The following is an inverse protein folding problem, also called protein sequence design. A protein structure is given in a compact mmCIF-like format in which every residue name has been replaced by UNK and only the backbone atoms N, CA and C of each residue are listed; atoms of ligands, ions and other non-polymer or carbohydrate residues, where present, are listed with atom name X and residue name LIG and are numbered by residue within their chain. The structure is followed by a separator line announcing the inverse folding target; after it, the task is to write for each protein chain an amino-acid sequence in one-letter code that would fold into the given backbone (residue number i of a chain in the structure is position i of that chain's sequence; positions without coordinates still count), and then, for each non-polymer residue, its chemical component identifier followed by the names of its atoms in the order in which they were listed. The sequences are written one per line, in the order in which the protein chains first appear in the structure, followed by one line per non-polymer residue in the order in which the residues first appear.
data_IF_116864688965
#
_entry.id   IF_116864688965
#
_cell.length_a   1.000
_cell.length_b   1.000
_cell.length_c   1.000
_cell.angle_alpha   90.00
_cell.angle_beta   90.00
_cell.angle_gamma   90.00
#
_symmetry.space_group_name_H-M   'P 1'
#
loop_
_entity.id
_entity.type
_entity.pdbx_description
1 polymer ?
#
# COMPACT_ATOMS: atom_id res chain seq x y z
N UNK A 1 18.16 14.29 -0.33
CA UNK A 1 19.51 14.47 0.35
C UNK A 1 19.23 14.26 1.77
N UNK A 2 19.00 14.46 2.75
CA UNK A 2 18.66 14.27 4.34
C UNK A 2 19.27 12.92 4.65
N UNK A 3 18.93 11.61 4.14
CA UNK A 3 19.32 10.04 4.50
C UNK A 3 20.65 9.99 4.59
N UNK A 4 21.45 10.95 3.07
CA UNK A 4 22.82 10.68 3.24
C UNK A 4 23.85 11.47 3.63
N UNK A 5 23.25 12.81 4.14
CA UNK A 5 24.19 13.32 5.16
C UNK A 5 24.18 13.15 6.57
N UNK A 6 22.27 12.48 6.98
CA UNK A 6 22.74 11.78 8.39
C UNK A 6 23.09 10.07 8.89
N UNK A 7 23.47 9.94 6.95
CA UNK A 7 24.04 8.39 7.44
C UNK A 7 25.94 8.55 7.58
N UNK A 8 26.36 9.74 6.58
CA UNK A 8 27.99 9.72 6.70
C UNK A 8 27.98 10.65 8.03
N UNK A 9 27.38 11.64 8.36
CA UNK A 9 27.29 12.57 9.53
C UNK A 9 27.86 11.48 10.94
N UNK A 10 26.49 10.27 11.12
CA UNK A 10 26.63 9.43 11.99
C UNK A 10 27.80 8.80 11.65
N UNK A 11 28.14 7.82 10.91
CA UNK A 11 29.19 7.16 10.65
C UNK A 11 30.72 8.02 11.19
N UNK A 12 30.90 9.08 10.52
CA UNK A 12 31.78 10.34 11.35
C UNK A 12 32.20 10.77 12.56
N UNK A 13 31.00 10.04 13.15
CA UNK A 13 31.09 10.41 14.83
C UNK A 13 31.07 9.03 15.59
N UNK A 14 31.22 7.88 15.21
CA UNK A 14 31.21 6.28 15.20
C UNK A 14 30.20 5.89 15.64
N UNK A 15 29.00 6.69 15.47
CA UNK A 15 28.06 5.74 15.55
C UNK A 15 26.98 5.59 14.37
N UNK A 16 25.86 4.66 14.22
CA UNK A 16 25.70 3.31 13.39
C UNK A 16 24.78 4.39 12.26
N UNK A 17 25.61 4.59 10.87
CA UNK A 17 24.39 5.38 10.02
C UNK A 17 23.05 5.42 10.23
N UNK A 18 23.07 3.71 10.04
CA UNK A 18 21.38 3.13 9.41
C UNK A 18 20.81 3.17 10.55
N UNK A 19 20.83 3.06 11.76
CA UNK A 19 19.86 3.67 13.14
C UNK A 19 19.76 5.06 13.13
N UNK A 20 20.76 5.86 12.65
CA UNK A 20 20.63 7.65 12.70
C UNK A 20 19.38 7.72 11.71
N UNK A 21 19.63 6.81 10.31
CA UNK A 21 18.82 7.06 9.31
C UNK A 21 17.38 6.80 9.50
N UNK A 22 17.28 5.12 10.21
CA UNK A 22 15.94 5.24 10.68
C UNK A 22 15.30 5.98 11.74
N UNK A 23 16.13 6.15 12.55
CA UNK A 23 15.12 7.21 13.74
C UNK A 23 15.36 8.58 13.49
N UNK A 24 15.33 8.86 11.92
CA UNK A 24 15.23 9.94 11.53
C UNK A 24 13.74 10.08 10.51
N UNK A 25 14.32 9.12 10.27
CA UNK A 25 12.81 8.24 9.18
C UNK A 25 10.98 8.28 9.90
N UNK A 26 11.60 7.88 11.39
CA UNK A 26 10.53 7.60 12.23
C UNK A 26 10.33 9.02 13.16
N UNK A 27 11.05 9.38 13.19
CA UNK A 27 10.62 11.24 13.56
C UNK A 27 9.70 11.76 12.32
N UNK A 28 10.52 11.94 11.35
CA UNK A 28 10.28 12.21 9.84
C UNK A 28 8.73 12.13 9.54
N UNK A 29 8.40 10.58 9.48
CA UNK A 29 6.62 10.34 9.67
C UNK A 29 5.86 10.74 10.66
N UNK A 30 6.10 10.64 11.81
CA UNK A 30 5.64 11.08 13.25
C UNK A 30 4.97 12.87 12.58
N UNK A 31 5.79 13.37 12.43
CA UNK A 31 5.99 14.77 12.25
C UNK A 31 4.99 15.04 10.73
N UNK A 32 5.09 14.23 9.88
CA UNK A 32 4.72 14.20 8.39
C UNK A 32 3.07 13.85 8.57
N UNK A 33 2.52 13.47 8.74
CA UNK A 33 1.61 13.08 9.56
C UNK A 33 0.56 14.51 10.29
N UNK A 34 1.15 15.15 10.78
CA UNK A 34 0.42 16.72 10.81
C UNK A 34 0.85 17.24 9.40
N UNK A 35 1.91 17.56 8.64
CA UNK A 35 2.23 18.22 7.60
C UNK A 35 1.17 17.92 6.52
N UNK A 36 1.11 16.56 6.59
CA UNK A 36 0.12 16.17 5.39
C UNK A 36 -1.17 16.85 5.14
N UNK A 37 -1.85 17.29 6.50
CA UNK A 37 -2.87 18.18 6.62
C UNK A 37 -3.20 19.52 5.58
N UNK A 38 -1.72 20.20 5.60
CA UNK A 38 -1.58 21.19 4.99
C UNK A 38 -1.09 21.06 3.35
N UNK A 39 -0.64 20.02 2.83
CA UNK A 39 -0.90 20.08 1.42
C UNK A 39 -1.47 18.65 1.19
N UNK A 40 -2.60 18.00 1.31
CA UNK A 40 -2.86 16.92 0.92
C UNK A 40 -1.84 16.15 -1.04
N UNK A 41 -2.55 16.84 -1.69
CA UNK A 41 -1.96 16.20 -2.77
C UNK A 41 -0.33 16.11 -2.71
N UNK A 42 0.37 16.82 -2.64
CA UNK A 42 2.33 16.99 -2.76
C UNK A 42 2.29 15.71 -0.98
N UNK A 43 1.58 15.89 -0.39
CA UNK A 43 1.68 14.25 0.62
C UNK A 43 1.57 13.46 0.21
N UNK A 44 0.50 13.10 -0.52
CA UNK A 44 0.24 11.71 -1.71
C UNK A 44 0.75 11.44 -2.59
N UNK A 45 1.64 12.27 -3.41
CA UNK A 45 2.36 12.70 -4.28
C UNK A 45 3.83 11.88 -3.99
N UNK A 46 4.28 12.42 -2.97
CA UNK A 46 5.29 12.43 -2.18
C UNK A 46 6.00 11.10 -1.52
N UNK A 47 4.32 10.64 -0.85
CA UNK A 47 3.97 8.89 -0.67
C UNK A 47 4.08 8.23 -1.59
N UNK A 48 3.89 8.12 -2.91
CA UNK A 48 3.91 7.31 -3.92
C UNK A 48 5.51 7.69 -4.77
N UNK A 49 5.93 8.50 -4.78
CA UNK A 49 7.30 8.69 -5.28
C UNK A 49 8.32 7.68 -4.10
N UNK A 50 8.25 8.03 -3.04
CA UNK A 50 8.73 7.11 -1.80
C UNK A 50 8.60 5.75 -1.96
N UNK A 51 7.43 5.07 -2.29
CA UNK A 51 6.80 3.96 -2.09
C UNK A 51 7.52 3.50 -3.73
N UNK A 52 7.58 4.12 -4.89
CA UNK A 52 8.03 3.76 -6.37
C UNK A 52 9.45 3.67 -5.95
N UNK A 53 10.17 4.66 -5.25
CA UNK A 53 11.96 4.23 -5.04
C UNK A 53 11.94 3.16 -4.12
N UNK A 54 11.34 2.85 -3.23
CA UNK A 54 11.22 1.69 -2.50
C UNK A 54 11.28 0.35 -2.88
N UNK A 55 10.10 0.27 -3.50
CA UNK A 55 9.75 -0.74 -4.36
C UNK A 55 10.95 -1.29 -5.85
N UNK A 56 11.59 0.20 -6.32
CA UNK A 56 12.68 -0.28 -7.10
C UNK A 56 13.90 -0.48 -6.34
N UNK A 57 14.48 -0.10 -5.40
CA UNK A 57 15.27 -0.55 -4.08
C UNK A 57 14.81 -2.20 -3.91
N UNK A 58 14.11 -2.12 -3.19
CA UNK A 58 13.74 -3.96 -2.51
C UNK A 58 13.87 -4.71 -4.56
N UNK A 59 13.65 -4.31 -5.38
CA UNK A 59 13.73 -4.90 -6.47
C UNK A 59 14.72 -5.60 -7.05
N UNK A 60 15.83 -4.18 -7.19
CA UNK A 60 17.12 -3.89 -7.20
C UNK A 60 17.87 -5.63 -6.94
N UNK A 61 17.88 -5.15 -5.03
CA UNK A 61 18.31 -6.85 -4.04
C UNK A 61 17.76 -7.64 -4.24
N UNK A 62 16.52 -7.95 -4.21
CA UNK A 62 15.92 -9.23 -5.02
C UNK A 62 16.41 -9.96 -5.88
N UNK A 63 16.71 -8.72 -7.18
CA UNK A 63 17.14 -9.33 -8.54
C UNK A 63 19.05 -10.04 -8.14
N UNK A 64 19.40 -9.18 -7.34
CA UNK A 64 21.09 -9.30 -7.02
C UNK A 64 20.99 -10.82 -6.17
N UNK A 65 19.99 -11.14 -5.36
CA UNK A 65 19.71 -12.46 -4.31
C UNK A 65 19.71 -13.05 -5.12
N UNK A 66 18.80 -13.18 -6.22
CA UNK A 66 18.13 -14.32 -7.22
C UNK A 66 19.46 -14.17 -8.19
N UNK A 67 20.52 -13.35 -8.39
CA UNK A 67 21.82 -13.85 -8.98
C UNK A 67 22.88 -14.57 -8.43
N UNK A 68 22.73 -14.51 -7.11
CA UNK A 68 23.69 -14.99 -6.37
C UNK A 68 23.54 -16.39 -6.50
N UNK A 69 21.92 -16.48 -6.03
CA UNK A 69 21.69 -17.67 -5.77
C UNK A 69 22.22 -18.70 -7.16
N UNK A 70 21.52 -18.01 -8.15
CA UNK A 70 22.18 -19.17 -9.46
C UNK A 70 23.16 -19.14 -9.76
N UNK A 71 24.08 -18.03 -9.30
CA UNK A 71 24.96 -18.34 -9.96
C UNK A 71 26.09 -19.63 -8.78
N UNK A 72 25.76 -19.45 -7.65
CA UNK A 72 26.46 -20.31 -6.52
C UNK A 72 25.63 -21.75 -6.83
N UNK A 73 24.31 -21.94 -7.14
CA UNK A 73 23.62 -23.19 -7.99
C UNK A 73 24.45 -23.69 -9.09
N UNK A 74 25.20 -23.14 -10.01
CA UNK A 74 25.48 -22.93 -10.73
C UNK A 74 26.79 -23.22 -11.04
N UNK A 75 27.56 -22.61 -10.19
CA UNK A 75 28.99 -22.85 -9.33
C UNK A 75 29.31 -24.33 -9.11
N UNK A 76 29.78 -25.24 -9.65
CA UNK A 76 30.19 -26.87 -9.26
C UNK A 76 31.71 -27.00 -8.61
N UNK A 77 32.52 -25.58 -8.48
CA UNK A 77 33.25 -25.21 -7.52
C UNK A 77 32.68 -25.49 -5.62
N UNK A 78 31.61 -24.66 -5.71
CA UNK A 78 31.19 -24.53 -4.10
C UNK A 78 30.36 -25.88 -4.03
N UNK A 79 30.14 -26.41 -4.98
CA UNK A 79 29.01 -27.90 -5.17
C UNK A 79 29.90 -29.19 -4.95
N UNK A 80 31.33 -28.69 -5.03
CA UNK A 80 32.59 -30.10 -5.64
C UNK A 80 33.11 -30.43 -3.96
N UNK A 81 32.51 -30.60 -2.85
CA UNK A 81 33.06 -30.97 -1.95
C UNK A 81 31.43 -31.21 -1.38
N UNK A 82 30.58 -31.57 -1.95
CA UNK A 82 29.17 -32.24 -2.03
C UNK A 82 28.29 -32.10 -0.38
N UNK A 83 29.02 -30.44 0.06
CA UNK A 83 28.65 -30.42 1.48
C UNK A 83 27.09 -29.42 1.84
N UNK A 84 26.26 -30.22 1.98
CA UNK A 84 24.62 -29.39 1.89
C UNK A 84 24.75 -28.80 3.28
N UNK A 85 25.83 -28.22 4.35
CA UNK A 85 26.52 -27.20 5.37
C UNK A 85 25.70 -26.25 4.83
N UNK A 86 25.71 -25.78 3.85
CA UNK A 86 24.93 -24.35 4.30
C UNK A 86 23.63 -24.27 4.21
N UNK A 87 22.52 -25.24 3.05
CA UNK A 87 21.39 -25.50 3.76
C UNK A 87 20.99 -25.98 5.11
N UNK A 88 21.81 -26.90 6.31
CA UNK A 88 21.96 -26.62 7.42
C UNK A 88 22.29 -25.50 8.44
N UNK A 89 22.48 -24.87 8.04
CA UNK A 89 22.83 -23.35 9.03
C UNK A 89 21.86 -22.82 8.04
N UNK A 90 21.78 -22.64 7.08
CA UNK A 90 20.56 -21.73 7.03
C UNK A 90 19.58 -21.82 7.28
N UNK A 91 18.84 -23.30 7.48
CA UNK A 91 17.37 -23.85 8.43
C UNK A 91 17.76 -23.18 9.74
N UNK A 92 18.99 -23.82 10.11
CA UNK A 92 19.21 -23.39 11.78
C UNK A 92 19.03 -22.20 12.07
N UNK A 93 19.45 -21.19 11.69
CA UNK A 93 19.21 -19.41 11.68
C UNK A 93 18.11 -19.14 11.52
N UNK A 94 17.61 -20.03 10.71
CA UNK A 94 16.09 -19.36 10.08
C UNK A 94 15.18 -20.02 11.36
N UNK A 95 14.84 -21.20 12.02
CA UNK A 95 14.47 -21.72 13.26
C UNK A 95 15.11 -21.14 14.28
N UNK A 96 16.38 -20.45 14.52
CA UNK A 96 16.84 -20.20 15.67
C UNK A 96 16.24 -18.82 15.81
N UNK A 97 16.16 -17.57 14.87
CA UNK A 97 15.57 -16.56 14.83
C UNK A 97 14.10 -16.75 14.90
N UNK A 98 13.08 -17.67 14.19
CA UNK A 98 11.83 -17.87 14.52
C UNK A 98 11.55 -18.15 16.18
N UNK A 99 12.20 -19.11 16.36
CA UNK A 99 12.47 -19.20 18.39
C UNK A 99 12.74 -18.49 19.62
N UNK A 100 13.61 -17.72 18.59
CA UNK A 100 14.29 -16.20 19.69
C UNK A 100 12.62 -15.21 19.37
N UNK A 101 12.48 -15.04 18.67
CA UNK A 101 11.10 -14.31 18.60
C UNK A 101 9.39 -14.43 19.13
N UNK A 102 9.45 -15.92 19.30
CA UNK A 102 8.54 -16.79 19.63
C UNK A 102 8.71 -16.37 21.05
N UNK A 103 9.57 -17.22 21.55
CA UNK A 103 10.13 -16.90 23.30
C UNK A 103 9.83 -15.69 23.98
N UNK A 104 10.69 -14.40 23.11
CA UNK A 104 10.47 -13.35 23.45
C UNK A 104 8.79 -13.22 23.27
N UNK A 105 8.27 -13.29 22.74
CA UNK A 105 6.38 -12.72 22.46
C UNK A 105 5.88 -13.68 23.54
N UNK A 106 6.75 -14.53 23.59
CA UNK A 106 5.77 -15.50 24.53
C UNK A 106 5.85 -15.58 26.18
N UNK A 107 7.09 -14.83 26.41
CA UNK A 107 7.78 -14.90 27.91
C UNK A 107 8.07 -13.42 28.24
N UNK A 108 8.37 -12.60 27.38
CA UNK A 108 8.55 -10.63 27.72
C UNK A 108 7.03 -10.26 27.88
N UNK A 109 6.52 -10.96 26.58
CA UNK A 109 5.07 -9.50 26.11
C UNK A 109 4.23 -10.82 26.69
N UNK A 110 3.97 -11.62 26.97
CA UNK A 110 2.93 -13.19 27.35
C UNK A 110 1.92 -13.14 26.91
N UNK A 111 2.00 -13.27 25.11
CA UNK A 111 0.72 -13.09 24.21
C UNK A 111 0.12 -14.26 24.19
N UNK A 112 -1.17 -14.60 23.87
CA UNK A 112 -1.06 -15.47 23.57
C UNK A 112 -0.42 -16.71 22.36
N UNK A 113 -0.99 -17.64 23.02
CA UNK A 113 0.15 -18.67 21.61
C UNK A 113 0.15 -18.64 20.14
N UNK A 114 -1.13 -18.37 20.09
CA UNK A 114 -1.68 -18.01 18.16
C UNK A 114 -1.48 -16.76 17.92
N UNK A 115 -1.02 -15.78 18.73
CA UNK A 115 -0.60 -14.34 18.04
C UNK A 115 0.73 -14.69 18.72
N UNK A 116 1.58 -15.10 19.07
CA UNK A 116 3.03 -15.31 19.58
C UNK A 116 3.25 -16.21 18.69
N UNK A 117 2.72 -17.18 17.36
CA UNK A 117 3.03 -18.00 16.50
C UNK A 117 3.15 -16.53 15.23
N UNK A 118 1.91 -15.98 15.41
CA UNK A 118 1.59 -15.16 14.21
C UNK A 118 2.71 -13.81 13.89
N UNK A 119 3.09 -13.57 14.97
CA UNK A 119 4.44 -12.48 15.50
C UNK A 119 5.54 -13.16 14.64
N UNK A 120 6.08 -14.40 15.15
CA UNK A 120 7.28 -14.85 15.22
C UNK A 120 7.19 -15.37 13.73
N UNK A 121 6.51 -15.87 13.00
CA UNK A 121 6.49 -15.90 11.12
C UNK A 121 6.42 -14.70 10.73
N UNK A 122 5.69 -13.79 10.94
CA UNK A 122 5.80 -12.56 10.39
C UNK A 122 6.58 -11.48 10.40
N UNK A 123 7.94 -11.85 10.80
CA UNK A 123 9.15 -11.61 11.00
C UNK A 123 10.53 -11.69 9.29
N UNK A 124 9.62 -11.38 8.80
CA UNK A 124 10.07 -11.70 7.04
C UNK A 124 11.47 -10.94 6.77
N UNK A 125 12.64 -11.58 6.54
CA UNK A 125 14.23 -11.04 5.81
C UNK A 125 13.95 -10.25 4.51
N UNK A 126 15.19 -9.72 4.29
CA UNK A 126 15.04 -8.94 2.99
C UNK A 126 16.04 -8.30 2.81
N UNK A 127 16.13 -7.29 2.11
CA UNK A 127 17.49 -6.54 1.86
C UNK A 127 18.82 -5.80 2.66
N UNK A 128 17.63 -5.76 4.00
CA UNK A 128 18.66 -5.01 4.77
C UNK A 128 19.65 -6.31 5.57
N UNK A 129 18.88 -7.88 5.81
CA UNK A 129 19.47 -9.10 6.32
C UNK A 129 20.62 -9.22 4.85
N UNK A 130 20.58 -8.75 3.81
CA UNK A 130 21.36 -9.20 2.74
C UNK A 130 22.14 -8.64 2.93
N UNK A 131 22.24 -7.03 2.79
CA UNK A 131 23.29 -6.06 3.10
C UNK A 131 24.55 -6.14 4.00
N UNK A 132 23.85 -6.33 5.32
CA UNK A 132 24.44 -6.50 6.16
C UNK A 132 25.66 -7.87 6.16
N UNK A 133 24.87 -8.82 5.70
CA UNK A 133 25.22 -10.14 5.80
C UNK A 133 26.26 -10.05 4.51
N UNK A 134 26.42 -9.41 3.36
CA UNK A 134 27.47 -9.05 2.53
C UNK A 134 28.42 -7.98 3.19
N UNK A 135 28.31 -7.38 3.66
CA UNK A 135 29.16 -6.28 4.49
C UNK A 135 30.02 -6.75 5.59
N UNK A 136 29.52 -7.70 6.32
CA UNK A 136 29.87 -8.89 7.59
C UNK A 136 30.95 -9.66 6.88
N UNK A 137 30.36 -10.09 5.53
CA UNK A 137 31.58 -11.79 5.12
C UNK A 137 32.32 -10.75 3.95
N UNK A 138 32.38 -9.61 3.26
CA UNK A 138 33.23 -9.03 2.63
C UNK A 138 34.04 -8.30 3.74
N UNK A 139 34.31 -7.83 4.63
CA UNK A 139 35.20 -7.43 5.58
C UNK A 139 36.07 -8.16 6.50
N UNK A 140 35.37 -9.26 7.02
CA UNK A 140 35.86 -10.54 8.36
C UNK A 140 35.99 -11.67 7.89
N UNK A 141 35.85 -12.16 6.38
CA UNK A 141 35.37 -13.35 6.74
C UNK A 141 36.39 -14.20 5.30
N UNK A 142 37.43 -15.41 5.02
CA UNK A 142 37.95 -15.39 4.06
C UNK A 142 37.21 -15.95 3.10
N UNK A 143 37.63 -16.03 1.72
CA UNK A 143 36.38 -16.21 0.09
C UNK A 143 35.79 -17.28 0.48
N UNK A 144 36.38 -19.15 0.87
CA UNK A 144 35.36 -19.49 0.84
C UNK A 144 34.72 -19.82 1.50
N UNK A 145 34.54 -19.02 2.99
CA UNK A 145 33.64 -19.16 4.28
C UNK A 145 32.45 -18.28 3.82
N UNK A 146 32.95 -16.97 2.95
CA UNK A 146 32.32 -15.79 2.52
C UNK A 146 31.28 -16.71 1.87
N UNK A 147 31.36 -17.36 0.57
CA UNK A 147 30.16 -17.68 0.10
C UNK A 147 29.27 -18.98 0.70
N UNK A 148 29.80 -19.70 1.92
CA UNK A 148 28.98 -20.10 2.89
C UNK A 148 28.03 -19.27 3.40
N UNK A 149 28.32 -18.16 4.04
CA UNK A 149 27.59 -17.31 5.13
C UNK A 149 26.93 -16.52 3.86
N UNK A 150 26.91 -16.06 2.80
CA UNK A 150 25.94 -15.23 1.96
C UNK A 150 25.09 -16.67 1.62
N UNK A 151 25.55 -17.84 1.32
CA UNK A 151 23.85 -18.61 1.00
C UNK A 151 23.66 -18.87 2.23
N UNK A 152 23.81 -19.02 2.94
CA UNK A 152 23.13 -19.64 3.89
C UNK A 152 22.32 -18.19 4.59
N UNK A 153 22.51 -16.99 4.55
CA UNK A 153 21.55 -15.93 4.50
C UNK A 153 20.64 -15.66 3.62
N UNK A 154 21.24 -16.08 1.93
CA UNK A 154 20.05 -16.57 1.19
C UNK A 154 18.72 -17.47 1.40
N UNK A 155 19.49 -18.51 2.14
CA UNK A 155 18.36 -19.43 2.14
C UNK A 155 17.75 -19.19 3.89
N UNK A 156 18.07 -18.35 4.30
CA UNK A 156 17.33 -17.69 5.57
C UNK A 156 16.22 -16.63 4.90
N UNK A 157 16.34 -15.57 4.03
CA UNK A 157 15.49 -14.91 3.37
C UNK A 157 14.29 -15.68 3.00
N UNK A 158 14.81 -16.41 2.08
CA UNK A 158 13.91 -17.52 1.18
C UNK A 158 12.67 -18.51 2.23
N UNK A 159 13.51 -18.97 3.41
CA UNK A 159 12.09 -19.46 3.82
C UNK A 159 11.93 -18.57 4.68
N UNK A 160 11.88 -17.23 5.22
CA UNK A 160 11.49 -16.46 5.80
C UNK A 160 10.34 -15.78 4.93
N UNK A 161 10.25 -15.78 3.25
CA UNK A 161 9.34 -15.36 2.61
C UNK A 161 8.45 -16.54 2.34
N UNK A 162 8.80 -17.87 1.96
CA UNK A 162 7.96 -19.07 1.83
C UNK A 162 7.06 -19.35 2.82
N UNK A 163 7.82 -19.37 4.01
CA UNK A 163 7.05 -20.34 5.30
C UNK A 163 5.76 -19.53 5.53
N UNK A 164 6.01 -18.07 6.12
CA UNK A 164 4.95 -17.39 6.22
C UNK A 164 3.89 -17.39 5.88
N UNK A 165 4.29 -17.10 4.14
CA UNK A 165 3.19 -17.12 2.94
C UNK A 165 2.31 -18.62 3.34
N UNK A 166 2.94 -19.53 3.26
CA UNK A 166 2.20 -21.38 3.11
C UNK A 166 1.48 -21.20 4.32
N UNK A 167 2.27 -21.17 5.40
CA UNK A 167 1.04 -21.27 7.17
C UNK A 167 0.49 -19.83 7.55
N UNK A 168 0.24 -19.09 6.89
CA UNK A 168 -0.55 -18.53 6.99
C UNK A 168 -2.11 -18.33 6.67
N UNK A 169 -1.96 -18.95 5.26
CA UNK A 169 -2.88 -19.69 4.83
C UNK A 169 -4.17 -20.48 6.11
N UNK A 170 -3.36 -20.79 6.76
CA UNK A 170 -4.11 -22.02 8.27
C UNK A 170 -3.95 -21.03 9.16
N UNK A 171 -3.21 -20.35 9.41
CA UNK A 171 -2.43 -19.50 10.94
C UNK A 171 -3.55 -18.67 11.09
N UNK A 172 -4.03 -17.80 10.49
CA UNK A 172 -4.55 -16.69 10.26
C UNK A 172 -6.00 -17.05 10.12
N UNK A 173 -6.90 -16.14 10.55
CA UNK A 173 -8.79 -15.96 10.49
C UNK A 173 -8.39 -15.63 9.04
N UNK A 174 -9.90 -16.39 8.61
CA UNK A 174 -10.34 -16.56 7.35
C UNK A 174 -10.76 -15.12 7.38
N UNK A 175 -9.92 -13.77 6.26
CA UNK A 175 -10.63 -12.33 6.35
C UNK A 175 -12.32 -13.11 5.55
N UNK A 176 -13.42 -13.04 6.40
CA UNK A 176 -14.66 -12.34 5.87
C UNK A 176 -14.80 -11.21 5.12
N UNK A 177 -14.44 -11.14 4.09
CA UNK A 177 -15.25 -11.07 3.28
C UNK A 177 -16.47 -10.83 3.14
N UNK A 178 -17.31 -10.77 4.22
CA UNK A 178 -18.81 -11.14 4.17
C UNK A 178 -19.50 -10.52 2.83
N UNK A 179 -19.36 -11.95 2.08
CA UNK A 179 -19.98 -11.44 0.57
C UNK A 179 -21.44 -10.47 0.93
N UNK A 180 -22.40 -10.50 2.06
CA UNK A 180 -23.26 -9.70 2.60
C UNK A 180 -22.66 -7.98 2.63
N UNK A 181 -21.65 -8.14 3.08
CA UNK A 181 -20.87 -6.71 3.35
C UNK A 181 -20.72 -5.49 1.60
N UNK A 182 -20.22 -6.56 0.85
CA UNK A 182 -20.22 -6.15 -0.34
C UNK A 182 -21.31 -5.77 -1.38
N UNK A 183 -22.15 -6.61 -1.12
CA UNK A 183 -23.57 -6.68 -1.83
C UNK A 183 -24.01 -5.49 -0.94
N UNK A 184 -24.37 -5.04 0.36
CA UNK A 184 -24.53 -4.21 1.06
C UNK A 184 -23.77 -2.48 0.32
N UNK A 185 -22.49 -2.35 0.48
CA UNK A 185 -21.79 -1.57 -0.07
C UNK A 185 -22.04 -1.02 -1.77
N UNK A 186 -22.29 -2.58 -2.72
CA UNK A 186 -22.58 -1.95 -4.16
C UNK A 186 -24.18 -1.16 -3.59
N UNK A 187 -25.34 -1.88 -2.69
CA UNK A 187 -26.63 -0.82 -2.60
C UNK A 187 -26.34 0.46 -2.12
N UNK A 188 -25.64 0.51 -0.95
CA UNK A 188 -25.50 1.91 -0.84
C UNK A 188 -24.99 2.96 -1.56
N UNK A 189 -24.08 2.40 -2.47
CA UNK A 189 -23.28 3.18 -3.57
C UNK A 189 -24.63 3.46 -4.29
N UNK A 190 -24.99 2.51 -5.21
CA UNK A 190 -26.30 3.08 -5.58
C UNK A 190 -27.33 4.04 -4.99
N UNK A 191 -27.66 3.65 -4.02
CA UNK A 191 -28.37 4.80 -3.62
C UNK A 191 -28.07 6.03 -2.84
N UNK A 192 -26.90 6.14 -3.09
CA UNK A 192 -25.98 7.34 -3.07
C UNK A 192 -26.15 7.94 -4.06
N UNK A 193 -25.78 7.43 -4.91
CA UNK A 193 -25.80 8.43 -6.30
C UNK A 193 -27.62 8.62 -6.58
N UNK A 194 -27.97 7.44 -6.65
CA UNK A 194 -29.61 8.02 -6.96
C UNK A 194 -30.33 9.07 -6.00
N UNK A 195 -29.54 9.52 -4.64
CA UNK A 195 -29.79 10.60 -3.27
C UNK A 195 -29.24 11.22 -4.08
N UNK A 196 -28.14 11.58 -5.02
CA UNK A 196 -27.30 13.20 -5.71
C UNK A 196 -28.18 13.24 -6.83
N UNK A 197 -28.92 12.50 -8.00
CA UNK A 197 -29.62 12.67 -8.98
C UNK A 197 -30.92 12.72 -8.25
N UNK A 198 -31.08 12.84 -7.41
CA UNK A 198 -32.81 13.01 -6.82
C UNK A 198 -32.73 14.50 -6.93
N UNK A 199 -31.50 14.77 -6.11
CA UNK A 199 -31.00 16.45 -5.60
C UNK A 199 -31.02 17.43 -7.39
N UNK A 200 -29.95 16.64 -8.19
CA UNK A 200 -29.94 17.30 -9.28
C UNK A 200 -31.62 17.74 -9.99
N UNK A 201 -31.75 16.40 -10.21
CA UNK A 201 -33.37 16.55 -10.33
C UNK A 201 -34.26 17.64 -10.44
N UNK A 202 -34.32 18.04 -8.84
CA UNK A 202 -34.74 19.32 -8.55
C UNK A 202 -34.45 20.84 -8.87
N UNK A 203 -33.09 21.04 -9.45
CA UNK A 203 -32.50 22.23 -9.49
C UNK A 203 -33.05 23.07 -10.71
N UNK A 204 -33.05 24.30 -10.58
CA UNK A 204 -33.78 24.86 -11.44
C UNK A 204 -33.26 24.82 -13.13
N UNK A 205 -32.08 24.06 -13.33
CA UNK A 205 -31.25 23.95 -14.12
C UNK A 205 -31.62 23.08 -15.66
N UNK A 206 -31.01 23.95 -16.74
CA UNK A 206 -30.54 22.88 -17.92
C UNK A 206 -30.88 21.79 -18.11
N UNK A 207 -31.54 20.95 -18.89
CA UNK A 207 -31.90 19.68 -19.37
C UNK A 207 -30.37 19.04 -19.81
N UNK A 208 -29.98 19.62 -20.75
CA UNK A 208 -28.25 19.10 -20.78
C UNK A 208 -27.62 18.69 -19.62
N UNK A 209 -27.32 19.89 -19.00
CA UNK A 209 -26.60 19.86 -17.50
C UNK A 209 -27.16 18.60 -16.62
N UNK A 210 -28.68 18.33 -16.53
CA UNK A 210 -29.42 16.73 -15.92
C UNK A 210 -28.60 16.10 -16.70
N UNK A 211 -29.03 15.75 -17.55
CA UNK A 211 -28.43 14.57 -18.78
C UNK A 211 -26.88 14.05 -18.70
N UNK A 212 -25.84 15.15 -18.47
CA UNK A 212 -24.58 14.92 -18.42
C UNK A 212 -24.42 14.05 -16.87
N UNK A 213 -25.27 15.46 -16.39
CA UNK A 213 -24.46 15.01 -14.67
C UNK A 213 -24.89 13.67 -14.55
N UNK A 214 -26.32 13.49 -14.82
CA UNK A 214 -27.09 12.08 -14.00
C UNK A 214 -25.86 10.96 -14.72
N UNK A 215 -25.13 11.33 -16.02
CA UNK A 215 -24.47 9.69 -16.75
C UNK A 215 -23.12 10.17 -15.73
N UNK A 216 -22.37 11.30 -15.42
CA UNK A 216 -20.92 11.22 -14.96
C UNK A 216 -21.86 10.39 -13.32
N UNK A 217 -22.32 10.60 -12.80
CA UNK A 217 -23.09 10.22 -10.99
C UNK A 217 -22.80 8.56 -11.48
N UNK A 218 -23.54 8.31 -12.79
CA UNK A 218 -24.06 6.48 -12.92
C UNK A 218 -22.83 5.81 -13.27
N UNK A 219 -21.50 6.52 -13.77
CA UNK A 219 -20.27 6.03 -13.96
C UNK A 219 -19.82 5.49 -12.74
N UNK A 220 -19.96 6.36 -11.82
CA UNK A 220 -19.38 5.84 -10.42
C UNK A 220 -19.76 4.30 -9.52
N UNK A 221 -20.61 3.86 -10.41
CA UNK A 221 -21.06 2.53 -10.31
C UNK A 221 -20.67 1.52 -11.21
N UNK A 222 -19.49 1.92 -11.99
CA UNK A 222 -19.08 0.74 -12.67
C UNK A 222 -19.70 -0.16 -14.07
N UNK A 223 -21.27 1.15 -13.56
CA UNK A 223 -22.42 -0.02 -14.92
C UNK A 223 -22.15 0.75 -16.21
N UNK A 224 -21.07 2.12 -16.77
CA UNK A 224 -21.04 2.46 -17.94
C UNK A 224 -20.60 1.34 -18.63
N UNK A 225 -21.53 0.82 -19.80
CA UNK A 225 -20.52 0.16 -20.90
C UNK A 225 -19.75 1.20 -21.91
N UNK A 226 -18.74 0.76 -22.30
CA UNK A 226 -17.83 0.79 -23.28
C UNK A 226 -18.31 1.80 -24.64
N UNK A 227 -19.79 1.03 -25.04
CA UNK A 227 -20.59 2.22 -25.54
C UNK A 227 -21.03 3.66 -25.46
N UNK A 228 -22.07 3.66 -24.06
CA UNK A 228 -21.93 4.55 -23.10
C UNK A 228 -20.83 5.89 -22.71
N UNK A 229 -19.88 5.28 -22.81
CA UNK A 229 -18.76 5.94 -22.77
C UNK A 229 -18.29 6.43 -23.74
N UNK A 230 -18.05 6.18 -24.88
CA UNK A 230 -17.81 6.65 -26.35
C UNK A 230 -18.86 7.49 -26.94
N UNK A 231 -20.47 7.59 -26.64
CA UNK A 231 -20.78 8.27 -26.74
C UNK A 231 -21.78 9.65 -26.16
N UNK A 232 -21.13 9.52 -24.90
CA UNK A 232 -21.53 10.69 -24.17
C UNK A 232 -19.64 11.39 -23.89
N UNK A 233 -18.99 10.97 -24.36
CA UNK A 233 -17.36 12.16 -24.88
C UNK A 233 -17.64 11.98 -26.03
N UNK A 234 -18.01 11.16 -27.25
CA UNK A 234 -18.23 12.40 -28.03
C UNK A 234 -19.38 13.84 -28.28
N UNK A 235 -20.35 13.19 -27.53
CA UNK A 235 -21.63 14.60 -27.08
C UNK A 235 -20.48 15.65 -26.77
N UNK A 236 -19.69 15.42 -25.49
CA UNK A 236 -19.01 15.92 -24.42
C UNK A 236 -18.03 16.97 -25.66
N UNK A 237 -17.27 16.33 -26.29
CA UNK A 237 -15.99 16.31 -27.74
C UNK A 237 -16.64 17.71 -28.75
N UNK A 238 -17.77 17.30 -28.85
CA UNK A 238 -18.88 18.25 -29.97
C UNK A 238 -19.67 19.57 -29.70
N UNK A 239 -19.05 19.69 -28.29
CA UNK A 239 -19.81 20.99 -27.64
C UNK A 239 -18.95 21.81 -27.78
N UNK A 240 -18.87 23.68 -28.43
CA UNK A 240 -17.97 24.28 -28.11
C UNK A 240 -17.40 24.57 -26.88
N UNK A 241 -16.38 24.58 -26.28
CA UNK A 241 -16.11 25.26 -24.83
C UNK A 241 -16.82 26.11 -24.05
N UNK A 242 -17.12 25.28 -22.82
CA UNK A 242 -18.08 26.27 -22.53
C UNK A 242 -17.82 27.40 -21.71
N UNK A 243 -18.66 28.64 -21.69
CA UNK A 243 -18.43 29.75 -21.42
C UNK A 243 -17.58 29.67 -19.95
N UNK A 244 -17.05 30.39 -19.37
CA UNK A 244 -16.59 30.52 -17.91
C UNK A 244 -17.64 30.87 -17.18
N UNK A 245 -18.81 31.30 -16.89
CA UNK A 245 -19.91 31.19 -16.89
C UNK A 245 -20.66 30.16 -16.57
N UNK A 246 -20.81 29.58 -17.82
CA UNK A 246 -21.23 28.01 -17.47
C UNK A 246 -20.39 27.23 -16.95
N UNK A 247 -19.39 27.52 -16.81
CA UNK A 247 -18.56 25.99 -16.05
C UNK A 247 -18.49 26.37 -14.70
N UNK A 248 -18.91 27.99 -14.36
CA UNK A 248 -19.12 28.55 -13.02
C UNK A 248 -20.60 28.06 -12.60
N UNK A 249 -21.22 27.67 -13.04
CA UNK A 249 -22.21 26.81 -13.02
C UNK A 249 -22.38 25.41 -13.14
N UNK A 250 -22.00 25.08 -13.55
CA UNK A 250 -21.25 23.60 -13.49
C UNK A 250 -20.79 22.59 -12.34
N UNK A 251 -19.79 23.71 -12.03
CA UNK A 251 -19.07 23.51 -10.89
C UNK A 251 -19.81 23.55 -9.58
N UNK A 252 -20.67 24.27 -9.45
CA UNK A 252 -21.79 24.86 -8.49
C UNK A 252 -22.61 23.85 -8.37
N UNK A 253 -23.77 23.19 -9.61
CA UNK A 253 -24.28 22.14 -9.65
C UNK A 253 -23.29 20.33 -9.09
N UNK A 254 -22.12 20.43 -9.35
CA UNK A 254 -21.48 19.57 -9.01
C UNK A 254 -21.47 19.23 -7.61
N UNK A 255 -21.01 20.52 -6.69
CA UNK A 255 -20.79 20.49 -5.89
C UNK A 255 -22.29 20.22 -4.47
N UNK A 256 -23.16 20.84 -5.21
CA UNK A 256 -23.91 20.85 -4.34
C UNK A 256 -25.07 19.21 -4.73
N UNK A 257 -24.59 18.57 -5.32
CA UNK A 257 -24.90 17.00 -6.19
C UNK A 257 -23.94 15.95 -5.11
N UNK A 258 -22.71 16.65 -4.91
CA UNK A 258 -21.54 15.25 -4.19
C UNK A 258 -21.90 15.77 -2.85
N UNK A 259 -22.33 17.27 -2.26
CA UNK A 259 -22.93 17.18 -1.14
C UNK A 259 -24.31 16.41 -0.26
N UNK A 260 -24.93 16.10 -1.59
CA UNK A 260 -26.18 15.27 -1.41
C UNK A 260 -25.56 14.02 -1.38
N UNK A 261 -25.00 13.38 -1.73
CA UNK A 261 -23.99 12.06 -2.10
C UNK A 261 -23.25 11.81 -0.30
N UNK A 262 -22.75 12.22 -0.18
CA UNK A 262 -21.99 13.01 1.65
C UNK A 262 -23.10 13.02 2.68
N UNK A 263 -24.23 13.77 2.72
CA UNK A 263 -25.50 13.52 3.21
C UNK A 263 -25.69 12.21 3.28
N UNK A 264 -25.99 11.69 2.59
CA UNK A 264 -27.03 10.10 2.35
C UNK A 264 -26.19 9.06 3.04
N UNK A 265 -24.67 9.67 3.08
CA UNK A 265 -23.50 8.47 3.31
C UNK A 265 -23.18 8.39 5.31
N UNK A 266 -22.76 9.65 5.34
CA UNK A 266 -22.97 10.08 6.47
C UNK A 266 -24.90 9.88 7.44
N UNK A 267 -25.75 10.06 6.90
CA UNK A 267 -26.78 9.60 7.69
C UNK A 267 -26.96 7.82 7.55
N UNK A 268 -26.87 7.38 6.31
CA UNK A 268 -26.79 5.64 6.71
C UNK A 268 -25.32 4.93 7.44
N UNK A 269 -24.48 6.00 7.93
CA UNK A 269 -23.47 5.66 9.14
C UNK A 269 -23.86 6.17 10.81
N UNK A 270 -24.79 7.07 10.57
CA UNK A 270 -25.41 7.72 11.72
C UNK A 270 -26.27 6.97 12.27
N UNK A 271 -27.20 5.73 11.51
CA UNK A 271 -28.18 4.51 11.62
C UNK A 271 -27.25 3.62 12.47
N UNK A 272 -28.44 3.14 13.66
CA UNK A 272 -28.09 2.08 14.27
C UNK A 272 -27.76 0.70 13.81
N UNK A 273 -27.64 0.44 12.88
CA UNK A 273 -27.39 -0.81 12.21
C UNK A 273 -26.58 -0.48 10.24
N UNK A 274 -25.98 1.00 10.25
CA UNK A 274 -25.53 1.35 9.62
C UNK A 274 -23.97 0.92 8.95
N UNK A 275 -23.30 1.56 7.89
CA UNK A 275 -22.57 1.28 7.14
C UNK A 275 -21.13 0.97 8.65
N UNK A 276 -19.87 -0.32 8.24
CA UNK A 276 -18.50 0.05 8.56
C UNK A 276 -18.16 1.77 8.71
N UNK A 277 -17.31 1.46 9.73
CA UNK A 277 -15.97 2.42 9.66
C UNK A 277 -15.11 2.51 8.01
N UNK A 278 -14.42 1.33 7.87
CA UNK A 278 -13.90 1.45 6.63
C UNK A 278 -14.76 1.56 5.01
N UNK A 279 -16.39 0.90 5.63
CA UNK A 279 -17.13 1.05 4.29
C UNK A 279 -17.20 2.65 3.53
N UNK A 280 -17.27 3.35 4.92
CA UNK A 280 -18.24 4.57 5.09
C UNK A 280 -17.01 5.94 4.59
N UNK A 281 -15.67 5.30 5.22
CA UNK A 281 -14.67 5.85 4.86
C UNK A 281 -14.18 5.70 3.78
N UNK A 282 -14.27 4.71 2.93
CA UNK A 282 -14.22 4.33 1.47
C UNK A 282 -15.14 4.94 0.47
N UNK A 283 -16.82 5.08 0.88
CA UNK A 283 -17.30 6.37 0.11
C UNK A 283 -17.17 7.34 0.16
N UNK A 284 -16.99 7.77 1.32
CA UNK A 284 -16.72 9.24 1.64
C UNK A 284 -15.44 9.50 1.03
N UNK A 285 -14.16 8.75 0.87
CA UNK A 285 -13.49 9.03 0.03
C UNK A 285 -13.42 9.23 -1.05
N UNK A 286 -13.94 7.97 -1.97
CA UNK A 286 -14.03 8.08 -3.54
C UNK A 286 -14.84 9.57 -3.92
N UNK A 287 -16.16 10.10 -3.25
CA UNK A 287 -16.84 10.93 -3.29
C UNK A 287 -15.89 12.21 -3.24
N UNK A 288 -15.07 12.54 -2.61
CA UNK A 288 -13.98 13.01 -2.12
C UNK A 288 -13.10 13.66 -3.74
N UNK A 289 -12.72 12.38 -3.64
CA UNK A 289 -12.07 11.80 -5.42
C UNK A 289 -12.47 12.70 -6.54
N UNK A 290 -13.54 12.35 -6.41
CA UNK A 290 -14.93 12.80 -7.78
C UNK A 290 -14.92 14.45 -7.77
N UNK A 291 -15.30 14.73 -6.53
CA UNK A 291 -15.13 16.17 -6.37
C UNK A 291 -13.78 17.08 -6.72
N UNK A 292 -12.77 16.08 -6.49
CA UNK A 292 -11.30 17.23 -6.46
C UNK A 292 -11.09 16.70 -8.32
N UNK A 293 -11.42 15.73 -8.87
CA UNK A 293 -11.29 15.75 -10.37
C UNK A 293 -12.13 17.09 -11.07
N UNK A 294 -13.23 17.35 -10.50
CA UNK A 294 -14.11 18.04 -11.02
C UNK A 294 -13.69 19.09 -10.71
N UNK A 295 -13.49 19.46 -9.68
CA UNK A 295 -12.42 21.36 -9.30
C UNK A 295 -11.29 21.58 -10.15
N UNK A 296 -10.62 20.19 -10.20
CA UNK A 296 -9.51 20.56 -11.09
C UNK A 296 -9.74 20.71 -12.63
N UNK A 297 -10.50 20.68 -13.48
CA UNK A 297 -11.57 20.99 -14.61
C UNK A 297 -11.88 22.42 -14.86
N UNK A 298 -12.17 23.03 -13.39
CA UNK A 298 -12.59 24.38 -12.93
C UNK A 298 -11.93 25.56 -13.14
N UNK A 299 -10.59 25.28 -13.23
CA UNK A 299 -9.50 25.98 -13.02
C UNK A 299 -8.36 26.44 -14.03
#
# INVERSE_FOLDING_TARGET
MTPFVLYFGAEALGVSGIIAVVSAGLVHNAEGERSSLANPQLASDLHQLIGLLNDILNSVVFIVLGIMLLRTLLDRSVTYNGSLIWVGIGVALYVANLLARYDYVRLVQRVGNREAWIFALGGIHGAVTFALAFTVAETQVRTADFNLVLMSESLLIILSLIVPTVIFRWLLPKVRIDMDDAARMAVIREQMIEAGIHELWQMPISQEFKEAITFDLRSQNGHTTLRQFLSEWRRMVQHPDYTADQMRELMAIYRHVFQAERNYVEQQYNATAGLSEDSFNQLYREITMAEMVVLEYGA
#
